data_IF_502310439145
#
_entry.id   IF_502310439145
#
_cell.length_a   1.000
_cell.length_b   1.000
_cell.length_c   1.000
_cell.angle_alpha   90.00
_cell.angle_beta   90.00
_cell.angle_gamma   90.00
#
_symmetry.space_group_name_H-M   'P 1'
#
loop_
_entity.id
_entity.type
_entity.pdbx_description
1 polymer ?
#
# COMPACT_ATOMS: atom_id res chain seq x y z
N UNK A 1 5.20 29.46 41.11
CA UNK A 1 6.03 29.70 39.96
C UNK A 1 6.20 28.92 38.85
N UNK A 2 5.65 29.15 38.18
CA UNK A 2 5.38 28.54 36.81
C UNK A 2 5.93 26.98 36.53
N UNK A 3 5.26 26.13 36.31
CA UNK A 3 5.17 25.16 35.48
C UNK A 3 3.93 24.98 34.42
N UNK A 4 4.46 25.63 33.61
CA UNK A 4 3.38 25.43 32.22
C UNK A 4 3.84 23.80 31.83
N UNK A 5 2.65 22.92 32.17
CA UNK A 5 2.24 21.83 31.53
C UNK A 5 1.89 21.61 30.42
N UNK A 6 3.21 21.09 29.50
CA UNK A 6 2.87 21.05 28.21
C UNK A 6 1.92 19.94 27.79
N UNK A 7 0.92 20.78 27.15
CA UNK A 7 -0.43 19.41 27.55
C UNK A 7 -0.68 19.09 25.85
N UNK A 8 0.51 19.56 24.92
CA UNK A 8 -0.21 18.92 23.39
C UNK A 8 1.01 18.45 22.60
N UNK A 9 1.25 17.06 23.07
CA UNK A 9 1.58 16.13 22.39
C UNK A 9 0.52 15.42 21.78
N UNK A 10 0.34 16.31 20.94
CA UNK A 10 -0.69 15.36 19.81
C UNK A 10 -0.07 14.37 19.10
N UNK A 11 -0.54 13.34 18.72
CA UNK A 11 0.30 12.29 18.38
C UNK A 11 0.28 12.77 16.67
N UNK A 12 1.15 13.29 16.19
CA UNK A 12 0.77 13.92 14.89
C UNK A 12 1.10 12.77 13.48
N UNK A 13 1.79 11.27 14.01
CA UNK A 13 1.91 10.13 13.46
C UNK A 13 0.45 9.74 12.90
N UNK A 14 -0.91 9.62 14.15
CA UNK A 14 -1.81 9.38 13.55
C UNK A 14 -2.75 9.95 12.86
N UNK A 15 -2.78 11.47 12.53
CA UNK A 15 -3.12 12.37 11.20
C UNK A 15 -2.62 12.04 10.14
N UNK A 16 -0.90 11.52 9.96
CA UNK A 16 -0.07 11.56 8.72
C UNK A 16 -1.15 10.21 8.21
N UNK A 17 -1.25 8.96 9.48
CA UNK A 17 -2.02 8.12 8.61
C UNK A 17 -3.46 8.12 8.22
N UNK A 18 -4.15 8.96 8.13
CA UNK A 18 -5.27 8.97 8.20
C UNK A 18 -5.57 8.33 7.02
N UNK A 19 -6.86 7.40 6.73
CA UNK A 19 -6.97 6.43 5.76
C UNK A 19 -7.82 7.43 4.28
N UNK A 20 -8.47 8.51 5.22
CA UNK A 20 -9.48 9.90 4.25
C UNK A 20 -8.29 10.35 3.29
N UNK A 21 -6.91 10.58 3.30
CA UNK A 21 -6.11 11.04 2.52
C UNK A 21 -5.51 9.73 1.39
N UNK A 22 -5.49 8.77 1.55
CA UNK A 22 -5.16 7.46 0.57
C UNK A 22 -5.58 7.98 -0.53
N UNK A 23 -4.90 8.22 -1.55
CA UNK A 23 -4.91 8.21 -2.91
C UNK A 23 -5.12 6.40 -3.43
N UNK A 24 -6.65 6.52 -3.86
CA UNK A 24 -7.47 5.84 -4.64
C UNK A 24 -6.94 5.79 -6.11
N UNK A 25 -5.90 4.82 -6.83
CA UNK A 25 -5.16 4.40 -7.65
C UNK A 25 -6.51 3.86 -8.85
N UNK A 26 -6.37 4.07 -10.17
CA UNK A 26 -7.23 3.55 -10.89
C UNK A 26 -6.24 1.46 -11.38
N UNK A 27 -6.93 1.08 -11.62
CA UNK A 27 -6.52 -0.41 -12.06
C UNK A 27 -5.59 -0.27 -13.26
N UNK A 28 -5.80 0.45 -14.07
CA UNK A 28 -4.96 1.21 -15.16
C UNK A 28 -3.55 1.62 -14.77
N UNK A 29 -3.65 2.31 -13.79
CA UNK A 29 -2.67 2.99 -13.06
C UNK A 29 -1.66 2.17 -12.57
N UNK A 30 -2.57 1.14 -11.24
CA UNK A 30 -1.88 -0.03 -11.06
C UNK A 30 -1.24 -1.01 -11.50
N UNK A 31 -1.80 -1.37 -12.74
CA UNK A 31 -1.14 -2.40 -13.66
C UNK A 31 0.32 -1.45 -14.34
N UNK A 32 0.05 -0.59 -14.70
CA UNK A 32 1.41 0.36 -14.85
C UNK A 32 2.72 0.12 -13.57
N UNK A 33 2.21 0.64 -12.39
CA UNK A 33 2.74 0.66 -11.12
C UNK A 33 3.10 -0.61 -10.95
N UNK A 34 2.77 -1.57 -10.58
CA UNK A 34 3.51 -3.19 -10.75
C UNK A 34 4.05 -3.72 -11.69
N UNK A 35 4.18 -2.97 -12.92
CA UNK A 35 4.28 -3.81 -14.15
C UNK A 35 4.08 -4.59 -14.29
N UNK A 36 2.48 -5.06 -14.52
CA UNK A 36 1.55 -6.11 -14.90
C UNK A 36 0.59 -6.11 -15.65
N UNK A 37 -0.15 -6.42 -16.28
CA UNK A 37 -1.11 -6.44 -17.22
C UNK A 37 -2.56 -5.86 -16.66
N UNK A 38 -3.61 -5.37 -16.48
CA UNK A 38 -4.92 -5.56 -15.91
C UNK A 38 -5.72 -6.68 -15.92
N UNK A 39 -5.29 -7.73 -16.85
CA UNK A 39 -5.99 -8.91 -17.04
C UNK A 39 -5.11 -9.82 -15.88
N UNK A 40 -3.69 -9.80 -15.48
CA UNK A 40 -3.32 -10.11 -14.27
C UNK A 40 -3.93 -10.06 -13.03
N UNK A 41 -4.21 -8.52 -13.07
CA UNK A 41 -4.70 -8.10 -11.62
C UNK A 41 -6.41 -8.48 -11.56
N UNK A 42 -6.84 -8.69 -12.73
CA UNK A 42 -7.93 -9.25 -12.53
C UNK A 42 -8.24 -10.96 -12.28
N UNK A 43 -7.24 -11.43 -12.69
CA UNK A 43 -6.98 -12.89 -12.25
C UNK A 43 -6.74 -12.91 -11.07
N UNK A 44 -5.98 -12.03 -10.76
CA UNK A 44 -5.22 -12.20 -8.96
C UNK A 44 -6.68 -11.78 -7.75
N UNK A 45 -7.24 -11.02 -8.36
CA UNK A 45 -8.59 -11.01 -7.76
C UNK A 45 -9.50 -12.09 -7.48
N UNK A 46 -9.50 -12.78 -8.44
CA UNK A 46 -10.56 -14.21 -8.34
C UNK A 46 -10.22 -14.79 -7.84
N UNK A 47 -8.94 -14.72 -7.63
CA UNK A 47 -8.16 -15.84 -6.94
C UNK A 47 -7.92 -15.47 -5.51
N UNK A 48 -8.33 -14.18 -4.83
CA UNK A 48 -8.21 -13.89 -3.81
C UNK A 48 -6.40 -13.46 -3.44
N UNK A 49 -5.48 -13.02 -4.14
CA UNK A 49 -4.63 -12.55 -4.23
C UNK A 49 -3.91 -11.36 -4.64
N UNK A 50 -3.11 -10.73 -4.16
CA UNK A 50 -2.22 -9.53 -4.67
C UNK A 50 -2.43 -8.47 -3.76
N UNK A 51 -2.52 -7.04 -3.96
CA UNK A 51 -3.12 -5.73 -3.24
C UNK A 51 -4.49 -5.94 -2.98
N UNK A 52 -4.74 -5.52 -1.74
CA UNK A 52 -6.23 -5.01 -1.45
C UNK A 52 -6.89 -4.16 -2.67
N UNK A 53 -7.72 -4.29 -3.05
CA UNK A 53 -8.65 -3.62 -3.72
C UNK A 53 -10.07 -2.87 -3.35
N UNK A 54 -10.53 -2.10 -3.66
CA UNK A 54 -12.47 -1.30 -3.13
C UNK A 54 -12.76 -1.11 -4.59
N UNK A 55 -14.11 -2.44 -4.29
CA UNK A 55 -15.11 -2.34 -5.44
C UNK A 55 -15.73 -0.34 -5.07
N UNK A 56 -15.52 0.20 -6.55
CA UNK A 56 -16.30 1.22 -6.54
C UNK A 56 -17.58 1.52 -7.24
N UNK A 57 -18.14 0.16 -7.45
CA UNK A 57 -19.29 -0.59 -8.73
C UNK A 57 -19.36 -1.56 -9.21
N UNK A 58 -20.15 -2.28 -9.94
CA UNK A 58 -19.97 -3.13 -10.78
C UNK A 58 -18.59 -3.35 -11.75
N UNK A 59 -18.16 -2.48 -12.08
CA UNK A 59 -16.74 -3.01 -13.19
C UNK A 59 -15.70 -1.68 -12.75
N UNK A 60 -16.03 -1.00 -11.64
CA UNK A 60 -14.71 0.03 -11.22
C UNK A 60 -13.99 -0.79 -10.33
N UNK A 61 -12.71 -0.72 -10.11
CA UNK A 61 -12.21 -1.06 -9.13
C UNK A 61 -10.99 -0.13 -9.05
N UNK A 62 -10.32 0.21 -7.52
CA UNK A 62 -9.61 1.33 -7.19
C UNK A 62 -8.69 0.02 -6.32
N UNK A 63 -7.35 0.72 -6.07
CA UNK A 63 -6.31 0.40 -5.02
C UNK A 63 -6.41 1.68 -4.56
N UNK A 64 -5.97 1.15 -2.99
CA UNK A 64 -4.94 2.35 -2.09
C UNK A 64 -4.02 2.66 -2.35
N UNK A 65 -2.98 3.58 -2.78
CA UNK A 65 -1.72 3.42 -2.69
C UNK A 65 -1.10 3.23 -1.47
N UNK A 66 -1.35 3.09 -0.50
CA UNK A 66 -0.42 2.66 0.78
C UNK A 66 -0.67 1.27 0.50
N UNK A 67 -1.75 0.30 0.19
CA UNK A 67 -2.04 -1.01 0.08
C UNK A 67 -1.51 -0.99 -1.06
N UNK A 68 -1.11 -0.94 -2.48
CA UNK A 68 -0.21 -0.76 -3.16
C UNK A 68 1.36 -1.23 -2.36
N UNK A 69 1.74 -0.24 -1.79
CA UNK A 69 3.11 0.06 -1.14
C UNK A 69 3.58 -1.04 -0.09
N UNK A 70 2.31 -1.14 0.96
CA UNK A 70 2.24 -2.53 1.06
C UNK A 70 2.50 -3.94 0.85
N UNK A 71 1.84 -4.19 -0.24
CA UNK A 71 1.74 -5.66 -0.88
C UNK A 71 3.26 -5.21 -1.48
N UNK A 72 3.91 -4.18 -2.32
CA UNK A 72 5.61 -4.28 -2.96
C UNK A 72 6.08 -4.60 -1.63
N UNK A 73 6.51 -4.35 -0.77
CA UNK A 73 7.41 -4.60 0.57
C UNK A 73 6.92 -5.54 0.93
N UNK A 74 5.77 -6.12 1.00
CA UNK A 74 5.54 -7.49 1.93
C UNK A 74 5.80 -9.00 0.70
N UNK A 75 6.12 -8.45 -0.97
CA UNK A 75 6.47 -9.51 -1.59
C UNK A 75 8.20 -9.67 -2.23
N UNK A 76 8.90 -8.07 -1.61
CA UNK A 76 10.62 -8.34 -1.64
C UNK A 76 11.13 -9.35 -1.28
N UNK A 77 11.75 -9.69 -2.10
CA UNK A 77 12.67 -10.68 -1.64
C UNK A 77 13.92 -10.33 -1.51
N UNK A 78 14.64 -10.52 -0.06
CA UNK A 78 16.10 -9.59 -0.01
C UNK A 78 17.19 -11.21 -0.46
N UNK A 79 17.86 -10.79 -0.96
CA UNK A 79 18.98 -11.71 -1.52
C UNK A 79 19.53 -12.38 -0.38
N UNK A 80 19.83 -13.64 -0.32
CA UNK A 80 19.97 -14.40 0.67
C UNK A 80 21.92 -14.00 0.25
N UNK A 81 22.13 -12.94 0.80
CA UNK A 81 24.15 -12.67 0.73
C UNK A 81 24.75 -13.97 1.14
N UNK A 82 24.63 -14.41 0.26
CA UNK A 82 25.73 -16.20 -0.01
C UNK A 82 26.87 -15.63 0.32
N UNK A 83 27.74 -15.11 0.86
CA UNK A 83 28.86 -14.71 1.19
C UNK A 83 29.94 -15.94 0.96
N UNK A 84 30.20 -16.14 -0.50
CA UNK A 84 30.75 -17.48 -1.19
C UNK A 84 32.49 -17.03 -0.33
N UNK A 85 33.01 -17.33 0.51
CA UNK A 85 33.89 -17.66 0.51
C UNK A 85 34.67 -18.72 -0.12
N UNK A 86 35.45 -18.54 -1.11
CA UNK A 86 36.25 -20.31 -1.66
C UNK A 86 37.44 -19.36 -2.21
#
# INVERSE_FOLDING_TARGET
MEAFENKQQRDFTSLLSSPLRDRIVSENETATYLGVSSRTLGRWRADGVGPAWIALGEKRIGYRQSDLTCYVETNRVEPAAELRHG
#
